data_IF_989557183530
#
_entry.id   IF_989557183530
#
_cell.length_a   1.000
_cell.length_b   1.000
_cell.length_c   1.000
_cell.angle_alpha   90.00
_cell.angle_beta   90.00
_cell.angle_gamma   90.00
#
_symmetry.space_group_name_H-M   'P 1'
#
loop_
_entity.id
_entity.type
_entity.pdbx_description
1 polymer ?
#
# COMPACT_ATOMS: atom_id res chain seq x y z
N UNK A 1 -35.96 81.27 25.15
CA UNK A 1 -36.13 79.42 25.25
C UNK A 1 -35.86 79.33 24.41
N UNK A 2 -34.20 78.71 23.90
CA UNK A 2 -33.75 78.16 22.86
C UNK A 2 -33.68 76.75 22.92
N UNK A 3 -34.36 75.82 22.18
CA UNK A 3 -34.46 74.13 22.01
C UNK A 3 -33.00 74.19 21.17
N UNK A 4 -32.38 73.55 21.76
CA UNK A 4 -30.63 72.78 21.18
C UNK A 4 -31.09 71.43 20.69
N UNK A 5 -31.51 71.31 19.61
CA UNK A 5 -31.21 69.93 18.23
C UNK A 5 -29.95 68.85 18.78
N UNK A 6 -29.90 67.88 19.64
CA UNK A 6 -28.63 67.42 19.39
C UNK A 6 -29.06 66.32 18.48
N UNK A 7 -28.39 66.07 17.26
CA UNK A 7 -28.05 65.46 16.05
C UNK A 7 -27.35 64.08 16.24
N UNK A 8 -27.44 63.43 16.51
CA UNK A 8 -26.72 61.54 16.92
C UNK A 8 -26.49 61.14 15.30
N UNK A 9 -25.18 61.11 15.39
CA UNK A 9 -24.94 60.25 13.86
C UNK A 9 -24.32 58.86 14.55
N UNK A 10 -24.99 58.16 13.80
CA UNK A 10 -24.81 56.61 13.84
C UNK A 10 -23.93 56.66 12.83
N UNK A 11 -22.64 56.34 13.63
CA UNK A 11 -21.70 55.56 12.53
C UNK A 11 -21.19 54.06 12.39
N UNK A 12 -22.12 53.45 11.51
CA UNK A 12 -22.02 52.07 10.81
C UNK A 12 -21.03 51.76 10.89
N UNK A 13 -20.35 50.74 11.53
CA UNK A 13 -19.19 50.36 11.18
C UNK A 13 -19.25 49.03 10.46
N UNK A 14 -19.26 48.97 9.37
CA UNK A 14 -19.47 48.20 8.57
C UNK A 14 -18.06 46.82 8.72
N UNK A 15 -17.99 46.03 9.26
CA UNK A 15 -16.73 44.72 9.63
C UNK A 15 -17.29 44.19 8.43
N UNK A 16 -16.16 44.55 7.40
CA UNK A 16 -15.84 43.35 6.64
C UNK A 16 -14.70 42.34 7.22
N UNK A 17 -15.66 40.89 7.27
CA UNK A 17 -14.72 39.77 7.43
C UNK A 17 -14.18 39.41 6.42
N UNK A 18 -13.06 40.05 6.29
CA UNK A 18 -12.21 39.07 5.00
C UNK A 18 -12.02 37.78 5.18
N UNK A 19 -12.36 36.77 5.28
CA UNK A 19 -12.93 35.43 5.08
C UNK A 19 -11.56 35.10 4.18
N UNK A 20 -10.35 35.35 4.68
CA UNK A 20 -9.09 34.43 3.55
C UNK A 20 -9.56 33.31 3.67
N UNK A 21 -10.24 33.29 1.71
CA UNK A 21 -10.40 31.86 1.18
C UNK A 21 -9.25 30.87 1.09
N UNK A 22 -8.77 29.97 2.37
CA UNK A 22 -7.81 29.53 2.17
C UNK A 22 -7.62 29.01 1.28
N UNK A 23 -6.13 28.99 0.54
CA UNK A 23 -5.97 28.41 -0.95
C UNK A 23 -6.27 27.00 -0.88
N UNK A 24 -7.14 26.39 -1.87
CA UNK A 24 -7.17 24.78 -1.80
C UNK A 24 -5.95 24.18 -2.08
N UNK A 25 -5.82 23.21 -0.90
CA UNK A 25 -4.83 22.34 -0.56
C UNK A 25 -4.37 21.24 -2.13
N UNK A 26 -3.50 20.85 -2.48
CA UNK A 26 -3.62 20.54 -4.23
C UNK A 26 -2.49 19.39 -4.08
N UNK A 27 -2.92 18.43 -4.43
CA UNK A 27 -2.02 16.93 -4.21
C UNK A 27 -2.06 16.31 -5.40
N UNK A 28 -0.83 16.22 -5.73
CA UNK A 28 -0.77 15.26 -7.00
C UNK A 28 0.00 13.99 -6.96
N UNK A 29 -0.71 12.82 -7.48
CA UNK A 29 -0.89 11.33 -7.57
C UNK A 29 0.17 11.08 -8.45
N UNK A 30 1.47 10.37 -8.59
CA UNK A 30 2.03 9.92 -9.61
C UNK A 30 1.80 7.92 -9.13
N UNK A 31 0.74 7.64 -9.73
CA UNK A 31 0.90 5.94 -9.85
C UNK A 31 1.55 4.85 -10.60
N UNK A 32 2.02 3.76 -10.15
CA UNK A 32 3.04 2.39 -11.27
C UNK A 32 2.51 2.50 -11.75
N UNK A 33 3.08 1.26 -12.77
CA UNK A 33 2.31 0.86 -13.92
C UNK A 33 0.99 0.06 -13.86
N UNK A 34 1.06 -0.78 -12.63
CA UNK A 34 -0.42 -1.10 -12.58
C UNK A 34 -1.80 -0.45 -12.49
N UNK A 35 -1.61 0.76 -12.43
CA UNK A 35 -2.56 1.80 -12.42
C UNK A 35 -3.45 1.60 -11.35
N UNK A 36 -4.89 2.24 -11.58
CA UNK A 36 -5.32 2.38 -9.98
C UNK A 36 -6.17 1.53 -9.86
N UNK A 37 -7.04 0.97 -10.75
CA UNK A 37 -7.73 -0.66 -11.37
C UNK A 37 -6.93 -1.84 -10.61
N UNK A 38 -6.14 -1.76 -10.44
CA UNK A 38 -5.04 -2.97 -10.28
C UNK A 38 -5.26 -3.96 -9.02
N UNK A 39 -6.42 -3.52 -8.64
CA UNK A 39 -7.18 -4.45 -6.90
C UNK A 39 -6.23 -4.35 -5.99
N UNK A 40 -5.18 -3.71 -6.22
CA UNK A 40 -4.10 -4.33 -5.36
C UNK A 40 -3.26 -2.64 -4.61
N UNK A 41 -1.94 -2.37 -4.56
CA UNK A 41 -0.88 -1.52 -4.27
C UNK A 41 -1.49 -0.04 -4.72
N UNK A 42 -1.56 0.13 -6.10
CA UNK A 42 -2.41 1.32 -6.49
C UNK A 42 -3.15 2.01 -5.99
N UNK A 43 -4.34 0.69 -6.03
CA UNK A 43 -5.78 0.53 -5.86
C UNK A 43 -5.96 1.42 -4.40
N UNK A 44 -5.14 0.76 -3.55
CA UNK A 44 -5.28 1.17 -2.03
C UNK A 44 -3.96 2.52 -2.14
N UNK A 45 -3.22 2.94 -3.15
CA UNK A 45 -2.93 4.34 -2.63
C UNK A 45 -3.64 5.18 -3.13
N UNK A 46 -4.80 5.22 -4.16
CA UNK A 46 -5.55 5.61 -4.94
C UNK A 46 -6.76 6.12 -3.71
N UNK A 47 -7.65 5.27 -3.14
CA UNK A 47 -8.37 4.84 -1.86
C UNK A 47 -7.23 5.72 -0.85
N UNK A 48 -7.01 6.09 -0.13
CA UNK A 48 -6.41 6.83 0.49
C UNK A 48 -6.32 8.14 0.18
N UNK A 49 -5.83 8.63 -1.44
CA UNK A 49 -6.01 9.80 -1.75
C UNK A 49 -7.36 10.22 -1.96
N UNK A 50 -8.06 9.74 -2.31
CA UNK A 50 -9.44 10.08 -2.58
C UNK A 50 -10.14 10.08 -1.45
N UNK A 51 -10.09 8.98 -0.20
CA UNK A 51 -10.38 9.69 1.15
C UNK A 51 -10.29 10.71 2.00
N UNK A 52 -9.21 11.14 1.48
CA UNK A 52 -8.40 12.76 1.77
C UNK A 52 -9.29 13.69 1.07
N UNK A 53 -9.24 13.54 0.11
CA UNK A 53 -10.14 14.62 -1.03
C UNK A 53 -10.92 14.74 -0.29
N UNK A 54 -12.02 13.28 0.19
CA UNK A 54 -13.42 13.67 0.59
C UNK A 54 -13.25 14.46 2.02
N UNK A 55 -12.64 13.33 2.77
CA UNK A 55 -12.69 14.26 4.51
C UNK A 55 -11.79 15.61 4.95
N UNK A 56 -11.17 15.72 3.86
CA UNK A 56 -9.91 17.02 4.09
C UNK A 56 -10.29 18.18 3.28
N UNK A 57 -11.02 18.01 2.26
CA UNK A 57 -11.28 18.50 1.12
C UNK A 57 -9.92 19.76 0.44
N UNK A 58 -9.30 18.72 -0.21
CA UNK A 58 -8.38 18.79 -0.98
C UNK A 58 -8.41 18.72 -2.64
N UNK A 59 -7.42 19.11 -3.32
CA UNK A 59 -7.53 19.09 -4.75
C UNK A 59 -6.63 17.62 -5.02
N UNK A 60 -7.22 17.05 -5.83
CA UNK A 60 -6.55 15.81 -6.04
C UNK A 60 -6.63 15.66 -7.48
N UNK A 61 -4.88 15.50 -7.86
CA UNK A 61 -5.11 14.82 -9.51
C UNK A 61 -4.24 13.71 -9.15
N UNK A 62 -4.66 12.67 -10.37
CA UNK A 62 -3.57 11.75 -10.08
C UNK A 62 -3.22 11.47 -11.84
N UNK A 63 -1.94 10.45 -12.27
CA UNK A 63 -1.45 10.09 -13.10
C UNK A 63 -1.23 8.69 -13.58
N UNK A 64 -1.09 7.86 -14.16
CA UNK A 64 -0.93 6.66 -13.98
C UNK A 64 0.40 7.25 -15.38
N UNK A 65 1.35 6.17 -14.50
CA UNK A 65 3.01 6.04 -15.50
C UNK A 65 3.09 5.43 -16.48
N UNK A 66 3.41 5.73 -18.19
CA UNK A 66 3.15 4.79 -19.34
C UNK A 66 4.65 3.86 -19.11
N UNK A 67 5.01 4.05 -18.90
CA UNK A 67 6.89 3.01 -18.31
C UNK A 67 7.95 4.34 -17.36
N UNK A 68 8.70 4.01 -17.20
CA UNK A 68 9.78 4.68 -15.96
C UNK A 68 9.92 6.11 -16.34
N UNK A 69 10.47 6.31 -17.24
CA UNK A 69 11.14 7.49 -17.91
C UNK A 69 9.92 8.69 -17.72
N UNK A 70 8.70 8.29 -17.63
CA UNK A 70 7.53 9.12 -17.29
C UNK A 70 7.24 9.42 -16.05
N UNK A 71 7.78 8.98 -14.92
CA UNK A 71 7.74 9.60 -13.74
C UNK A 71 8.36 10.67 -13.29
N UNK A 72 9.82 10.81 -13.99
CA UNK A 72 10.55 12.68 -13.64
C UNK A 72 9.34 13.73 -14.23
N UNK A 73 9.15 13.64 -15.78
CA UNK A 73 8.61 14.50 -16.14
C UNK A 73 6.63 15.08 -15.53
N UNK A 74 6.17 13.63 -15.03
CA UNK A 74 4.86 13.67 -13.96
C UNK A 74 4.80 14.45 -12.98
N UNK A 75 6.23 14.18 -11.92
CA UNK A 75 6.41 14.70 -11.12
C UNK A 75 6.64 16.09 -10.97
N UNK A 76 7.46 16.74 -11.97
CA UNK A 76 8.08 17.83 -12.29
C UNK A 76 6.41 18.91 -12.54
N UNK A 77 5.57 18.06 -13.72
CA UNK A 77 5.37 19.08 -13.84
C UNK A 77 3.80 19.14 -12.66
N UNK A 78 3.59 18.38 -11.95
CA UNK A 78 2.95 18.72 -10.71
C UNK A 78 3.59 20.21 -9.85
N UNK A 79 5.04 19.26 -9.62
CA UNK A 79 5.59 20.78 -8.83
C UNK A 79 5.96 22.41 -9.15
N UNK A 80 5.56 21.92 -10.64
CA UNK A 80 5.73 23.49 -11.51
C UNK A 80 4.26 24.22 -11.69
N UNK A 81 3.05 23.27 -11.21
CA UNK A 81 1.91 23.98 -11.23
C UNK A 81 1.29 24.36 -9.77
N UNK A 82 2.04 24.50 -8.94
CA UNK A 82 1.54 24.93 -7.56
C UNK A 82 1.06 23.58 -6.85
N UNK A 83 1.06 22.87 -7.13
CA UNK A 83 1.00 21.45 -6.05
C UNK A 83 1.76 21.79 -4.89
N UNK A 84 0.85 21.25 -4.05
CA UNK A 84 1.63 21.50 -2.53
C UNK A 84 2.30 20.34 -1.79
N UNK A 85 1.62 19.04 -2.42
CA UNK A 85 2.07 17.61 -2.43
C UNK A 85 2.18 17.18 -3.61
N UNK A 86 3.31 16.69 -3.97
CA UNK A 86 2.97 15.34 -4.85
C UNK A 86 4.10 13.94 -4.29
N UNK A 87 3.20 13.15 -4.20
CA UNK A 87 3.54 12.00 -4.26
C UNK A 87 3.30 10.80 -4.84
N UNK A 88 4.61 9.95 -5.00
CA UNK A 88 4.75 9.20 -5.80
C UNK A 88 4.95 7.00 -5.71
N UNK A 89 4.06 6.70 -6.08
CA UNK A 89 3.71 5.56 -5.19
C UNK A 89 4.46 4.39 -5.95
N UNK A 90 5.12 3.76 -5.47
CA UNK A 90 6.50 2.63 -5.90
C UNK A 90 7.90 3.13 -5.76
N UNK A 91 8.24 1.63 -5.38
CA UNK A 91 10.12 2.08 -5.25
C UNK A 91 10.74 2.31 -6.80
N UNK A 92 10.54 2.47 -8.41
CA UNK A 92 11.21 2.69 -9.45
C UNK A 92 10.46 3.99 -9.23
N UNK A 93 9.91 5.25 -8.67
CA UNK A 93 10.16 6.34 -8.82
C UNK A 93 11.07 7.64 -7.96
N UNK A 94 12.01 6.19 -6.96
CA UNK A 94 13.00 6.60 -6.27
C UNK A 94 13.77 8.04 -6.64
N UNK A 95 14.31 7.48 -8.10
CA UNK A 95 15.32 8.52 -8.61
C UNK A 95 14.58 9.78 -9.19
N UNK A 96 13.91 9.53 -9.75
CA UNK A 96 12.52 11.02 -10.34
C UNK A 96 12.31 12.00 -9.14
N UNK A 97 12.03 10.82 -8.29
CA UNK A 97 11.29 12.16 -6.80
C UNK A 97 12.70 12.63 -5.93
N UNK A 98 13.54 12.12 -6.18
CA UNK A 98 15.26 12.33 -5.54
C UNK A 98 15.34 13.85 -6.48
N UNK A 99 15.40 13.82 -8.02
CA UNK A 99 15.88 14.91 -8.38
C UNK A 99 15.00 16.24 -8.32
N UNK A 100 13.07 15.53 -8.55
CA UNK A 100 12.69 16.95 -8.70
C UNK A 100 12.29 17.55 -7.21
N UNK A 101 12.94 16.95 -6.37
CA UNK A 101 12.43 17.77 -4.96
C UNK A 101 13.77 18.19 -4.35
N UNK A 102 15.35 17.99 -5.31
CA UNK A 102 16.02 18.75 -5.38
C UNK A 102 15.76 20.29 -5.70
N UNK A 103 15.27 20.73 -6.82
CA UNK A 103 14.75 21.28 -7.41
C UNK A 103 13.93 22.22 -6.96
N UNK A 104 13.03 21.49 -6.11
CA UNK A 104 11.53 22.20 -5.47
C UNK A 104 11.77 21.91 -3.93
N UNK A 105 12.56 22.85 -3.43
CA UNK A 105 12.84 22.74 -1.99
C UNK A 105 11.59 22.98 -0.62
N UNK A 106 10.64 24.20 -1.78
CA UNK A 106 9.62 24.18 -0.98
C UNK A 106 8.22 23.93 -0.77
N UNK A 107 7.92 22.45 -1.78
CA UNK A 107 7.29 21.38 -2.14
C UNK A 107 7.53 20.17 -1.82
N UNK A 108 6.40 19.96 -0.88
CA UNK A 108 6.71 18.79 -0.36
C UNK A 108 6.00 17.57 -1.20
N UNK A 109 7.26 16.65 -1.19
CA UNK A 109 6.82 14.97 -1.74
C UNK A 109 6.74 14.34 -0.52
N UNK A 110 6.29 13.26 -0.93
CA UNK A 110 6.32 11.50 -0.51
C UNK A 110 6.55 10.68 -1.69
N UNK A 111 7.44 9.18 -1.08
CA UNK A 111 7.27 8.31 -1.68
C UNK A 111 6.84 7.26 -0.76
N UNK A 112 6.27 5.89 -1.61
CA UNK A 112 5.82 4.64 -0.87
C UNK A 112 6.80 3.69 -1.76
N UNK A 113 7.86 2.88 -0.71
CA UNK A 113 8.18 2.11 -0.65
C UNK A 113 9.83 2.51 -1.70
N UNK A 114 10.30 3.58 -0.98
CA UNK A 114 11.65 3.77 -1.34
C UNK A 114 11.92 4.85 -0.28
N UNK A 115 13.16 4.46 0.18
CA UNK A 115 14.15 5.86 0.56
C UNK A 115 15.03 6.43 0.10
N UNK A 116 14.16 7.84 0.56
CA UNK A 116 15.13 8.89 -0.09
C UNK A 116 15.05 10.00 1.25
N UNK A 117 16.26 10.50 1.33
CA UNK A 117 16.96 11.42 2.21
C UNK A 117 16.72 12.78 2.01
N UNK A 118 16.25 13.22 2.21
CA UNK A 118 15.91 14.79 1.64
C UNK A 118 14.91 15.82 2.71
N UNK A 119 15.09 16.96 2.93
CA UNK A 119 14.14 17.72 4.24
C UNK A 119 12.86 17.71 3.65
N UNK A 120 12.28 17.75 2.59
CA UNK A 120 11.22 17.94 1.65
C UNK A 120 10.53 16.75 1.39
N UNK A 121 11.18 15.01 1.59
CA UNK A 121 10.89 14.30 1.20
C UNK A 121 10.33 13.39 2.22
N UNK A 122 9.14 12.54 2.26
CA UNK A 122 8.67 11.28 3.45
C UNK A 122 8.63 10.08 2.36
N UNK A 123 9.38 9.43 3.13
CA UNK A 123 9.78 7.83 2.76
C UNK A 123 8.74 7.11 3.44
N UNK A 124 7.98 6.24 2.86
CA UNK A 124 6.51 5.52 3.56
C UNK A 124 6.94 4.23 3.43
N UNK A 125 7.34 3.14 4.35
CA UNK A 125 7.71 2.09 4.29
C UNK A 125 7.06 1.56 5.45
N UNK A 126 7.00 -0.08 4.83
CA UNK A 126 5.81 -1.12 5.38
C UNK A 126 7.37 -1.90 5.67
N UNK A 127 6.44 -2.81 6.83
CA UNK A 127 7.63 -3.86 7.56
C UNK A 127 6.77 -5.41 7.00
N UNK A 128 6.81 -5.42 5.80
CA UNK A 128 6.26 -6.36 4.81
C UNK A 128 6.31 -7.96 5.04
N UNK A 129 7.61 -7.95 5.77
CA UNK A 129 8.14 -9.68 6.32
C UNK A 129 6.88 -9.82 7.43
N UNK A 130 6.65 -8.85 7.91
CA UNK A 130 6.44 -9.05 9.54
C UNK A 130 4.75 -9.27 9.00
N UNK A 131 4.04 -9.26 8.20
CA UNK A 131 2.32 -9.19 7.44
C UNK A 131 2.62 -10.87 6.36
N UNK A 132 3.43 -10.89 5.79
CA UNK A 132 3.84 -11.98 5.28
C UNK A 132 4.19 -13.40 5.95
N UNK A 133 4.96 -13.21 7.39
CA UNK A 133 4.58 -14.17 7.99
C UNK A 133 3.67 -14.64 8.99
N UNK A 134 2.99 -13.75 8.95
CA UNK A 134 1.34 -14.08 9.27
C UNK A 134 0.75 -15.15 8.02
N UNK A 135 0.36 -14.38 7.48
CA UNK A 135 0.27 -15.40 5.93
C UNK A 135 1.03 -16.46 5.32
N UNK A 136 2.38 -16.20 5.84
CA UNK A 136 2.96 -17.91 6.02
C UNK A 136 2.30 -18.77 6.80
N UNK A 137 2.13 -18.06 7.93
CA UNK A 137 1.42 -19.39 8.82
C UNK A 137 0.31 -19.29 8.81
N UNK A 138 -0.87 -18.73 8.79
CA UNK A 138 -2.51 -19.04 7.67
C UNK A 138 -2.19 -20.18 6.90
N UNK A 139 -1.11 -20.26 5.29
CA UNK A 139 -1.27 -20.67 4.57
C UNK A 139 -0.57 -22.62 4.79
N UNK A 140 0.37 -22.31 5.79
CA UNK A 140 0.62 -23.42 6.55
C UNK A 140 -0.72 -24.40 7.32
N UNK A 141 -0.97 -23.78 8.10
CA UNK A 141 -2.12 -24.14 8.85
C UNK A 141 -3.00 -24.76 8.06
N UNK A 142 -3.86 -23.85 6.92
CA UNK A 142 -4.80 -24.24 6.00
C UNK A 142 -4.37 -25.67 4.84
N UNK A 143 -2.99 -25.54 4.59
CA UNK A 143 -2.81 -26.34 3.98
C UNK A 143 -2.66 -27.97 4.30
N UNK A 144 -3.24 -28.57 2.97
CA UNK A 144 -3.81 -29.98 3.19
C UNK A 144 -2.67 -30.91 2.58
N UNK A 145 -1.32 -30.35 1.70
CA UNK A 145 -0.38 -31.16 0.53
C UNK A 145 1.10 -30.59 1.93
N UNK A 146 0.69 -29.82 2.58
CA UNK A 146 2.30 -29.20 3.16
C UNK A 146 3.47 -29.05 2.03
N UNK A 147 2.16 -28.36 0.79
CA UNK A 147 3.19 -27.76 -0.09
C UNK A 147 2.59 -26.16 -0.16
N UNK A 148 3.18 -25.05 -0.40
CA UNK A 148 2.34 -23.86 -0.28
C UNK A 148 2.91 -22.94 -1.12
N UNK A 149 2.64 -22.41 -2.06
CA UNK A 149 3.03 -20.83 -3.38
C UNK A 149 3.60 -20.09 -3.02
N UNK A 150 4.19 -19.22 -3.70
CA UNK A 150 4.22 -17.51 -3.71
C UNK A 150 5.03 -17.26 -5.19
N UNK A 151 3.54 -16.28 -5.86
CA UNK A 151 4.06 -15.68 -6.73
C UNK A 151 4.30 -14.23 -6.44
N UNK A 152 5.74 -14.11 -6.74
CA UNK A 152 6.00 -12.39 -6.48
C UNK A 152 5.73 -11.90 -7.92
N UNK A 153 6.15 -10.43 -7.99
CA UNK A 153 5.90 -9.35 -9.52
C UNK A 153 7.27 -9.34 -10.03
N UNK A 154 8.00 -8.37 -9.73
CA UNK A 154 9.40 -8.23 -9.76
C UNK A 154 10.69 -9.40 -8.54
N UNK A 155 11.35 -9.69 -9.16
CA UNK A 155 12.22 -10.19 -8.78
C UNK A 155 13.32 -9.47 -8.09
N UNK A 156 12.98 -8.58 -7.07
CA UNK A 156 13.88 -7.52 -6.42
C UNK A 156 13.88 -7.73 -4.94
N UNK A 157 14.62 -7.32 -4.20
CA UNK A 157 14.61 -7.08 -2.77
C UNK A 157 13.76 -6.72 -1.64
N UNK A 158 12.46 -5.45 -2.24
CA UNK A 158 11.48 -6.01 -1.46
C UNK A 158 10.14 -7.49 -1.61
N UNK A 159 10.23 -7.83 -3.00
CA UNK A 159 9.48 -8.71 -2.90
C UNK A 159 10.22 -10.23 -2.66
N UNK A 160 11.11 -10.26 -2.66
CA UNK A 160 12.36 -11.24 -1.78
C UNK A 160 12.27 -11.46 -0.14
N UNK A 161 11.49 -9.83 0.28
CA UNK A 161 11.09 -9.86 1.98
C UNK A 161 9.87 -10.18 2.18
N UNK A 162 9.01 -10.21 1.36
CA UNK A 162 7.99 -11.06 1.25
C UNK A 162 8.05 -12.43 1.58
N UNK A 163 8.58 -12.70 0.21
CA UNK A 163 9.11 -14.10 0.11
C UNK A 163 9.45 -14.88 1.50
N UNK A 164 10.62 -14.35 1.54
CA UNK A 164 11.32 -14.69 3.14
C UNK A 164 10.50 -14.66 4.24
N UNK A 165 9.59 -13.87 4.83
CA UNK A 165 8.53 -13.32 5.40
C UNK A 165 7.32 -15.10 5.61
N UNK A 166 7.25 -14.69 4.19
CA UNK A 166 6.00 -16.10 4.18
C UNK A 166 6.91 -17.48 4.62
N UNK A 167 8.18 -17.39 3.83
CA UNK A 167 8.65 -18.66 4.13
C UNK A 167 8.90 -19.15 5.34
N UNK A 168 8.90 -17.84 6.30
CA UNK A 168 9.71 -18.08 7.53
C UNK A 168 8.31 -18.23 8.15
N UNK A 169 7.17 -17.58 8.20
CA UNK A 169 6.21 -18.08 9.03
C UNK A 169 5.14 -19.37 8.84
N UNK A 170 5.55 -19.74 7.54
CA UNK A 170 4.82 -21.26 7.08
C UNK A 170 6.12 -22.09 7.88
N UNK A 171 7.03 -22.25 7.61
CA UNK A 171 8.17 -22.83 8.27
C UNK A 171 7.57 -23.17 10.11
N UNK A 172 7.27 -21.77 10.52
CA UNK A 172 7.36 -21.85 11.96
C UNK A 172 6.35 -22.89 12.52
N UNK A 173 5.06 -23.01 11.34
CA UNK A 173 3.97 -23.49 12.00
C UNK A 173 4.32 -25.31 11.41
N UNK A 174 4.89 -25.67 10.15
CA UNK A 174 5.17 -26.65 9.93
C UNK A 174 6.93 -26.68 9.20
N UNK A 175 7.72 -27.55 10.00
CA UNK A 175 9.20 -27.35 9.74
C UNK A 175 9.33 -27.63 8.25
N UNK A 176 8.47 -28.81 8.05
CA UNK A 176 9.14 -29.92 6.62
C UNK A 176 8.26 -29.15 5.11
N UNK A 177 7.64 -28.37 5.67
CA UNK A 177 6.65 -27.61 4.35
C UNK A 177 7.62 -27.50 3.43
N UNK A 178 6.85 -27.31 2.60
CA UNK A 178 7.81 -27.07 0.43
C UNK A 178 7.08 -25.93 0.87
N UNK A 179 7.69 -24.60 0.22
CA UNK A 179 7.47 -22.86 0.03
C UNK A 179 7.75 -23.07 -1.93
N UNK A 180 6.86 -23.12 -2.89
CA UNK A 180 7.37 -23.37 -4.12
C UNK A 180 7.70 -21.56 -4.51
N UNK A 181 8.27 -20.77 -4.74
CA UNK A 181 8.34 -19.43 -5.34
C UNK A 181 8.84 -19.33 -6.68
N UNK A 182 8.03 -18.38 -7.38
CA UNK A 182 8.37 -17.70 -8.87
C UNK A 182 7.95 -16.44 -8.87
N UNK A 183 8.48 -15.67 -9.95
CA UNK A 183 8.71 -14.31 -10.08
C UNK A 183 7.97 -14.04 -11.67
N UNK A 184 6.68 -12.97 -11.36
CA UNK A 184 6.29 -13.08 -13.16
C UNK A 184 7.52 -12.11 -13.80
N UNK A 185 8.35 -11.55 -13.39
CA UNK A 185 9.57 -10.79 -14.33
C UNK A 185 10.62 -9.93 -13.40
N UNK A 186 11.39 -9.24 -14.34
CA UNK A 186 12.45 -8.26 -14.18
C UNK A 186 12.47 -7.39 -14.28
N UNK A 187 11.23 -6.69 -14.72
CA UNK A 187 11.12 -5.37 -15.42
C UNK A 187 9.45 -4.84 -14.74
N UNK A 188 9.37 -3.89 -15.08
CA UNK A 188 7.55 -2.99 -14.44
C UNK A 188 6.69 -3.96 -14.81
N UNK A 189 6.85 -4.70 -15.95
CA UNK A 189 5.68 -5.48 -16.33
C UNK A 189 4.99 -5.92 -15.36
N UNK A 190 6.06 -6.99 -15.33
CA UNK A 190 5.74 -7.97 -13.88
C UNK A 190 4.53 -7.80 -12.85
N UNK A 191 4.24 -6.28 -13.35
CA UNK A 191 3.57 -5.81 -12.13
C UNK A 191 1.84 -6.14 -13.09
N UNK A 192 1.76 -6.04 -14.44
CA UNK A 192 0.65 -5.99 -15.38
C UNK A 192 0.46 -6.78 -15.77
N UNK A 193 0.78 -8.56 -15.70
CA UNK A 193 0.60 -9.28 -15.95
C UNK A 193 0.10 -10.18 -15.68
N UNK A 194 -1.61 -10.18 -15.66
CA UNK A 194 -2.49 -11.50 -15.42
C UNK A 194 -2.20 -12.50 -16.14
N UNK A 195 -2.06 -12.80 -17.63
CA UNK A 195 -1.78 -14.22 -17.89
C UNK A 195 -0.55 -15.56 -17.48
N UNK A 196 0.51 -14.18 -17.49
CA UNK A 196 1.39 -14.82 -16.51
C UNK A 196 1.46 -15.48 -14.86
N UNK A 197 1.00 -14.63 -14.07
CA UNK A 197 0.27 -14.94 -12.91
C UNK A 197 -0.32 -15.93 -12.91
N UNK A 198 -1.02 -16.22 -13.51
CA UNK A 198 -2.10 -17.60 -14.24
C UNK A 198 -1.21 -18.70 -14.44
N UNK A 199 -0.14 -18.66 -15.27
CA UNK A 199 0.76 -19.57 -15.76
C UNK A 199 1.38 -20.28 -14.35
N UNK A 200 2.08 -19.26 -13.49
CA UNK A 200 2.90 -19.82 -12.93
C UNK A 200 2.34 -20.42 -11.44
N UNK A 201 0.71 -19.78 -11.36
CA UNK A 201 -0.15 -20.23 -9.94
C UNK A 201 -0.62 -21.63 -10.25
N UNK A 202 -0.66 -21.57 -11.79
CA UNK A 202 -1.05 -23.08 -12.26
C UNK A 202 0.17 -24.23 -12.07
N UNK A 203 1.33 -23.59 -12.46
CA UNK A 203 2.22 -24.54 -12.47
C UNK A 203 2.57 -24.96 -10.85
N UNK A 204 2.29 -24.34 -10.03
CA UNK A 204 2.51 -24.93 -8.59
C UNK A 204 1.78 -25.51 -7.98
N UNK A 205 0.22 -25.32 -8.23
CA UNK A 205 -1.16 -25.83 -7.73
C UNK A 205 -0.67 -27.36 -8.50
N UNK A 206 -0.24 -27.70 -9.77
CA UNK A 206 -0.28 -29.09 -10.52
C UNK A 206 1.37 -29.83 -10.06
N UNK A 207 2.24 -28.82 -8.94
CA UNK A 207 3.45 -29.42 -8.19
C UNK A 207 2.52 -29.69 -6.92
N UNK A 208 1.48 -29.72 -6.71
CA UNK A 208 0.58 -29.91 -4.98
C UNK A 208 0.60 -28.98 -4.09
N UNK A 209 1.08 -27.69 -4.88
CA UNK A 209 0.45 -26.41 -3.77
C UNK A 209 -0.88 -26.19 -3.84
N UNK A 210 -1.48 -25.97 -2.77
CA UNK A 210 -2.80 -25.97 -2.38
C UNK A 210 -3.22 -24.35 -1.77
N UNK A 211 -1.98 -23.72 -1.29
CA UNK A 211 -2.43 -22.37 -1.01
C UNK A 211 -1.22 -21.67 -1.52
N UNK A 212 -1.92 -20.43 -2.67
CA UNK A 212 -0.41 -19.83 -3.11
C UNK A 212 -0.87 -18.51 -2.79
N UNK A 213 0.13 -17.41 -1.92
CA UNK A 213 0.15 -16.42 -1.89
C UNK A 213 0.79 -15.35 -2.87
N UNK A 214 -0.15 -14.07 -3.39
CA UNK A 214 0.51 -13.26 -4.40
C UNK A 214 1.04 -12.14 -4.13
N UNK A 215 1.80 -11.45 -4.30
CA UNK A 215 2.95 -10.01 -4.17
C UNK A 215 3.21 -9.56 -5.35
N UNK A 216 2.12 -9.33 -6.42
CA UNK A 216 2.52 -9.22 -7.92
C UNK A 216 1.87 -8.36 -8.27
N UNK A 217 0.80 -7.57 -7.65
CA UNK A 217 0.14 -6.28 -8.45
C UNK A 217 -1.00 -6.74 -8.62
N UNK A 218 -1.15 -5.99 -10.37
CA UNK A 218 -2.29 -6.89 -10.75
C UNK A 218 -2.28 -8.12 -11.92
N UNK A 219 -0.86 -8.56 -11.88
CA UNK A 219 -0.54 -10.01 -12.17
C UNK A 219 -1.35 -11.31 -11.16
N UNK A 220 -1.23 -10.95 -10.07
CA UNK A 220 -2.24 -12.04 -8.67
C UNK A 220 -3.10 -12.21 -9.06
N UNK A 221 -3.69 -11.20 -9.85
CA UNK A 221 -5.69 -11.37 -10.36
C UNK A 221 -5.84 -12.59 -11.57
N UNK A 222 -4.49 -13.04 -11.55
CA UNK A 222 -4.02 -14.26 -12.71
C UNK A 222 -3.80 -15.35 -11.88
N UNK A 223 -3.38 -15.13 -10.56
CA UNK A 223 -3.68 -16.45 -9.99
C UNK A 223 -4.80 -16.62 -9.07
N UNK A 224 -5.41 -16.00 -9.19
CA UNK A 224 -6.72 -15.75 -8.43
C UNK A 224 -7.59 -17.18 -9.37
N UNK A 225 -7.69 -16.49 -11.13
CA UNK A 225 -8.07 -17.23 -11.68
C UNK A 225 -7.51 -19.17 -11.79
N UNK A 226 -6.41 -19.08 -11.88
CA UNK A 226 -5.84 -20.04 -11.23
C UNK A 226 -6.57 -21.20 -10.16
N UNK A 227 -6.44 -20.39 -9.08
CA UNK A 227 -7.48 -20.85 -7.92
C UNK A 227 -8.83 -21.62 -8.66
N UNK A 228 -9.41 -20.57 -8.70
CA UNK A 228 -10.64 -20.68 -9.29
C UNK A 228 -10.85 -22.22 -10.13
N UNK A 229 -9.82 -22.19 -11.19
CA UNK A 229 -9.69 -23.19 -12.15
C UNK A 229 -9.70 -24.60 -11.36
N UNK A 230 -8.06 -24.39 -10.49
CA UNK A 230 -8.00 -25.93 -9.82
C UNK A 230 -8.69 -26.09 -8.35
N UNK A 231 -9.75 -24.97 -8.35
CA UNK A 231 -10.41 -24.91 -7.35
C UNK A 231 -9.55 -25.56 -5.40
N UNK A 232 -8.19 -24.14 -5.47
CA UNK A 232 -7.63 -24.40 -4.24
C UNK A 232 -8.15 -22.78 -3.73
N UNK A 233 -6.62 -22.52 -3.31
CA UNK A 233 -7.02 -20.99 -2.53
C UNK A 233 -5.74 -20.41 -2.71
N UNK A 234 -6.19 -19.14 -2.91
CA UNK A 234 -5.03 -17.91 -3.38
C UNK A 234 -5.33 -17.10 -2.03
N UNK A 235 -4.24 -16.32 -1.78
CA UNK A 235 -4.11 -14.92 -0.63
C UNK A 235 -3.58 -14.19 -1.32
N UNK A 236 -4.47 -12.97 -1.36
CA UNK A 236 -4.22 -11.37 -1.68
C UNK A 236 -3.20 -10.51 -0.93
N UNK A 237 -3.13 -9.71 -1.67
CA UNK A 237 -1.81 -8.36 -1.32
C UNK A 237 -2.56 -6.88 -1.42
N UNK A 238 -1.82 -5.85 -0.52
CA UNK A 238 -1.69 -4.30 -0.62
C UNK A 238 -3.65 -4.06 0.14
N UNK A 239 -4.39 -4.53 -0.76
CA UNK A 239 -6.12 -3.90 -0.65
C UNK A 239 -7.01 -5.29 -0.10
N UNK A 240 -7.57 -5.22 0.55
CA UNK A 240 -8.09 -6.29 0.61
C UNK A 240 -9.24 -6.78 -0.82
N UNK A 241 -8.75 -8.19 -0.85
CA UNK A 241 -9.06 -8.87 -2.47
C UNK A 241 -10.26 -10.07 -2.13
N UNK A 242 -10.26 -9.93 -0.93
CA UNK A 242 -11.45 -11.52 -0.51
C UNK A 242 -12.89 -11.55 -1.43
N UNK A 243 -13.28 -10.16 -1.83
CA UNK A 243 -14.39 -10.18 -2.79
C UNK A 243 -14.05 -10.42 -4.35
N UNK A 244 -12.61 -10.61 -4.49
CA UNK A 244 -12.53 -10.71 -5.92
C UNK A 244 -13.24 -12.35 -6.52
N UNK A 245 -13.03 -13.16 -5.54
CA UNK A 245 -13.30 -14.39 -5.70
C UNK A 245 -13.82 -14.95 -4.32
N UNK A 246 -15.27 -14.65 -4.11
CA UNK A 246 -15.33 -15.22 -2.77
C UNK A 246 -15.28 -16.74 -2.47
N UNK A 247 -15.06 -17.42 -1.59
CA UNK A 247 -14.34 -18.62 -1.07
C UNK A 247 -13.44 -19.27 -1.83
N UNK A 248 -12.83 -18.81 -1.95
CA UNK A 248 -11.07 -19.05 -3.22
C UNK A 248 -10.52 -18.31 -2.05
N UNK A 249 -10.26 -16.72 -1.71
CA UNK A 249 -9.35 -16.03 -1.44
C UNK A 249 -9.58 -16.49 0.32
N UNK A 250 -8.44 -16.91 0.56
CA UNK A 250 -8.53 -17.45 2.05
C UNK A 250 -8.34 -16.05 2.67
N UNK A 251 -7.59 -14.65 2.62
CA UNK A 251 -7.24 -13.92 3.04
C UNK A 251 -6.50 -12.88 2.22
N UNK A 252 -6.04 -11.72 2.46
CA UNK A 252 -5.36 -10.64 2.13
C UNK A 252 -4.75 -10.15 2.84
N UNK A 253 -3.25 -10.38 2.81
CA UNK A 253 -1.79 -9.91 3.27
C UNK A 253 -2.46 -7.99 3.40
N UNK A 254 -2.93 -7.48 4.07
CA UNK A 254 -3.21 -5.81 3.97
C UNK A 254 -1.93 -5.24 4.51
N UNK A 255 -1.56 -4.09 3.22
CA UNK A 255 -0.40 -3.11 3.45
C UNK A 255 -1.46 -2.17 3.09
N UNK A 256 -0.94 -1.10 4.21
CA UNK A 256 -2.26 0.24 4.14
C UNK A 256 -1.56 1.25 3.62
N UNK A 257 -1.08 0.94 2.76
CA UNK A 257 -0.39 2.38 1.66
C UNK A 257 -2.06 3.51 1.42
N UNK A 258 -3.36 3.16 1.76
CA UNK A 258 -4.14 3.68 1.49
C UNK A 258 -4.27 4.60 2.80
N UNK A 259 -3.74 4.57 4.03
CA UNK A 259 -3.49 4.72 5.53
C UNK A 259 -2.09 5.95 5.39
N UNK A 260 -1.39 5.42 4.75
CA UNK A 260 -0.05 6.21 4.65
C UNK A 260 0.00 7.27 3.99
N UNK A 261 -0.84 7.07 2.68
CA UNK A 261 -0.76 8.14 1.85
C UNK A 261 -2.19 9.14 2.44
N UNK A 262 -3.51 8.79 3.05
CA UNK A 262 -4.19 9.82 3.77
C UNK A 262 -3.25 10.51 4.80
N UNK A 263 -2.65 9.80 6.09
CA UNK A 263 -2.17 10.94 6.66
C UNK A 263 -0.48 11.62 6.34
N UNK A 264 -0.21 10.89 5.16
CA UNK A 264 0.89 11.98 4.60
C UNK A 264 0.43 13.48 4.45
N UNK A 265 -1.03 13.00 3.65
CA UNK A 265 -1.55 14.63 2.61
C UNK A 265 -2.02 15.18 4.10
N UNK A 266 -2.86 14.82 5.32
CA UNK A 266 -3.51 15.64 6.04
C UNK A 266 -1.98 16.12 7.09
N UNK A 267 -1.12 15.33 7.47
CA UNK A 267 0.37 15.90 8.06
C UNK A 267 1.04 17.52 7.35
N UNK A 268 0.75 17.48 6.08
CA UNK A 268 1.10 18.04 4.85
C UNK A 268 0.07 19.30 4.81
N UNK A 269 -0.62 19.38 4.83
CA UNK A 269 -1.92 20.14 5.04
C UNK A 269 -2.24 20.88 5.93
N UNK A 270 -1.80 20.41 7.73
CA UNK A 270 -1.82 20.44 8.65
C UNK A 270 -0.35 21.55 9.11
N UNK A 271 0.07 21.40 8.14
CA UNK A 271 1.53 22.03 8.43
C UNK A 271 2.42 21.37 9.51
N UNK A 272 2.11 19.92 9.48
CA UNK A 272 3.13 18.83 10.40
C UNK A 272 3.74 18.13 9.66
N UNK A 273 4.12 18.63 8.49
CA UNK A 273 4.88 17.76 7.43
C UNK A 273 6.22 17.72 7.88
N UNK A 274 6.71 16.37 8.19
CA UNK A 274 8.29 16.43 8.22
C UNK A 274 8.94 15.29 6.93
N UNK A 275 9.86 15.51 6.79
CA UNK A 275 10.81 14.86 5.83
C UNK A 275 11.53 13.48 6.91
N UNK A 276 11.92 12.32 5.61
CA UNK A 276 12.24 10.94 6.64
C UNK A 276 11.29 9.76 6.21
N UNK A 277 12.04 9.17 6.79
CA UNK A 277 11.37 7.58 6.98
C UNK A 277 10.28 7.59 7.88
N UNK A 278 9.30 7.45 7.68
CA UNK A 278 8.02 7.07 8.69
C UNK A 278 7.55 5.06 8.20
N UNK A 279 7.90 4.42 9.42
CA UNK A 279 7.85 2.63 9.10
C UNK A 279 6.64 2.88 9.52
N UNK A 280 5.82 1.51 8.88
CA UNK A 280 4.42 0.70 9.14
C UNK A 280 4.45 -0.39 9.43
N UNK A 281 4.19 -1.44 10.39
CA UNK A 281 4.62 -2.94 10.71
C UNK A 281 3.36 -3.26 11.45
N UNK A 282 2.87 -4.20 11.96
CA UNK A 282 1.94 -4.63 12.57
C UNK A 282 1.55 -3.96 14.01
N UNK A 283 2.55 -3.56 14.78
CA UNK A 283 2.19 -2.78 15.72
C UNK A 283 1.14 -1.58 15.75
N UNK A 284 1.94 -0.85 14.48
CA UNK A 284 1.01 0.45 14.25
C UNK A 284 -0.44 -0.02 12.90
N UNK A 285 -0.73 -0.96 12.90
CA UNK A 285 -1.69 -1.64 11.60
C UNK A 285 -1.62 -1.14 10.28
N UNK A 286 0.06 -0.95 9.93
CA UNK A 286 0.47 -1.05 8.46
C UNK A 286 0.55 -2.02 7.44
N UNK A 287 1.17 -3.11 8.25
CA UNK A 287 0.27 -4.96 7.42
C UNK A 287 -0.32 -5.39 8.55
N UNK A 288 -1.60 -6.28 7.94
CA UNK A 288 -2.27 -7.14 8.64
C UNK A 288 -3.18 -8.45 7.87
N UNK A 289 -3.54 -8.97 8.35
CA UNK A 289 -4.33 -9.76 7.00
C UNK A 289 -6.15 -9.10 7.35
N UNK A 290 -6.80 -9.93 6.35
CA UNK A 290 -8.29 -9.56 6.17
C UNK A 290 -8.84 -10.71 6.77
N UNK A 291 -10.43 -10.25 7.27
CA UNK A 291 -11.05 -11.19 7.38
C UNK A 291 -12.44 -10.11 7.62
N UNK A 292 -13.54 -11.04 6.96
CA UNK A 292 -14.69 -10.31 6.34
C UNK A 292 -15.35 -11.45 5.48
N UNK A 293 -16.78 -10.90 5.25
CA UNK A 293 -17.75 -11.81 4.91
C UNK A 293 -17.77 -12.97 3.67
N UNK A 294 -16.18 -12.60 2.90
CA UNK A 294 -16.32 -12.79 1.91
C UNK A 294 -15.48 -14.72 2.10
N UNK A 295 -14.40 -14.56 3.56
CA UNK A 295 -13.94 -15.90 3.99
C UNK A 295 -13.74 -16.18 4.82
N UNK A 296 -14.73 -15.52 5.93
CA UNK A 296 -14.65 -15.84 7.49
C UNK A 296 -15.59 -17.71 7.81
N UNK A 297 -15.66 -18.53 6.39
CA UNK A 297 -16.00 -19.53 6.00
C UNK A 297 -15.14 -20.52 5.71
N UNK A 298 -14.15 -19.92 5.24
CA UNK A 298 -13.16 -20.86 4.54
C UNK A 298 -11.39 -20.57 5.50
N UNK A 299 -11.62 -19.36 5.73
CA UNK A 299 -10.48 -18.57 7.32
C UNK A 299 -11.08 -19.41 8.82
N UNK A 300 -10.97 -20.70 9.21
CA UNK A 300 -10.97 -21.29 10.38
C UNK A 300 -10.96 -20.23 11.50
N UNK A 301 -11.48 -20.53 12.61
CA UNK A 301 -11.58 -19.16 14.00
C UNK A 301 -9.97 -19.91 14.42
N UNK A 302 -9.45 -21.03 14.65
CA UNK A 302 -8.47 -21.45 15.15
C UNK A 302 -7.12 -21.02 14.38
N UNK A 303 -7.26 -21.01 12.93
CA UNK A 303 -6.53 -20.42 12.46
C UNK A 303 -6.35 -18.82 12.86
N UNK A 304 -7.20 -18.20 12.92
CA UNK A 304 -7.24 -16.82 13.06
C UNK A 304 -6.55 -16.46 14.54
N UNK A 305 -7.02 -17.42 15.20
CA UNK A 305 -6.63 -16.81 17.07
C UNK A 305 -5.20 -17.19 16.75
N UNK A 306 -4.94 -18.53 15.96
CA UNK A 306 -3.09 -18.75 15.97
C UNK A 306 -2.30 -17.69 15.57
N UNK A 307 -2.80 -16.86 13.99
CA UNK A 307 -2.73 -16.05 13.69
C UNK A 307 -2.21 -14.49 14.45
N UNK A 308 -3.47 -13.95 15.24
CA UNK A 308 -2.90 -13.30 16.15
C UNK A 308 -2.20 -13.35 17.45
N UNK A 309 -2.27 -14.68 18.22
CA UNK A 309 -1.48 -14.73 18.92
C UNK A 309 0.10 -14.65 18.53
N UNK A 310 0.44 -14.80 17.26
CA UNK A 310 1.68 -14.88 16.39
C UNK A 310 2.12 -13.52 16.28
N UNK A 311 1.02 -12.39 15.91
CA UNK A 311 0.82 -11.54 15.48
C UNK A 311 1.36 -10.82 16.68
N UNK A 312 1.16 -10.94 18.17
CA UNK A 312 1.11 -10.61 19.31
C UNK A 312 2.90 -10.68 20.05
N UNK A 313 3.53 -11.81 19.02
CA UNK A 313 4.42 -12.08 19.85
C UNK A 313 5.59 -10.98 18.83
N UNK A 314 5.38 -11.35 17.58
CA UNK A 314 6.17 -10.35 16.74
C UNK A 314 5.92 -8.71 17.49
N UNK A 315 4.82 -8.39 17.31
CA UNK A 315 4.70 -7.05 18.02
C UNK A 315 5.32 -7.39 19.61
N UNK A 316 5.52 -7.58 20.52
CA UNK A 316 5.87 -7.93 21.60
C UNK A 316 7.97 -8.56 21.70
N UNK A 317 8.66 -8.47 20.53
CA UNK A 317 9.66 -8.64 19.80
C UNK A 317 9.97 -10.25 20.04
N UNK A 318 9.22 -10.98 20.60
CA UNK A 318 9.41 -12.37 21.04
C UNK A 318 9.32 -12.95 19.61
N UNK A 319 8.76 -12.90 18.73
CA UNK A 319 9.45 -13.49 17.41
C UNK A 319 9.75 -12.18 16.80
N UNK A 320 11.43 -12.45 16.36
CA UNK A 320 12.17 -11.73 15.38
C UNK A 320 12.25 -12.40 13.69
N UNK A 321 11.60 -11.27 12.75
CA UNK A 321 10.94 -12.17 11.34
C UNK A 321 12.31 -12.08 10.70
N UNK A 322 12.78 -12.77 10.23
CA UNK A 322 13.88 -12.74 9.02
C UNK A 322 13.41 -11.80 7.90
N UNK A 323 14.22 -10.42 8.10
CA UNK A 323 14.64 -9.49 6.92
C UNK A 323 15.26 -9.61 6.21
N UNK A 324 14.76 -9.51 4.67
CA UNK A 324 16.24 -9.12 3.37
C UNK A 324 16.75 -8.35 3.23
N UNK A 325 16.46 -7.39 3.93
CA UNK A 325 16.96 -6.05 4.15
C UNK A 325 18.55 -6.11 4.93
N UNK A 326 18.46 -6.92 6.01
CA UNK A 326 18.97 -7.30 6.78
C UNK A 326 20.21 -8.10 7.17
N UNK A 327 20.40 -9.13 5.64
CA UNK A 327 21.06 -10.41 5.65
C UNK A 327 22.66 -9.97 5.21
#
# INVERSE_FOLDING_TARGET
MRAFNRLAIFVAVLGISLQSALAEFKVGLVLDRGGKDDKSFNASAYQGATEAKKKLGIYLKYVEATDDNAFEPLMRAFAQKDYDLIIGIGFAQKEAIQKVAAQFPQKHFAIVDAEVIAPNVRSLMFEEHEGAYIIGAIAAMTSKTGKVGFVGGMDVPLIRRFAMGYEAGAKKINPQITVLANFCGVTGEAWNNPPKGKELALAQYDSGADVIFTAAGASGLGAFDAAEERKKFAIGVDSNQDWTKPGLILTSMLKRVDLAVFNVIQESQSGKFTGGIKRFGLADKGVDYSVDQFNEKILLESVRQRADELKTEIIAGKIVVPDYYKK
#
